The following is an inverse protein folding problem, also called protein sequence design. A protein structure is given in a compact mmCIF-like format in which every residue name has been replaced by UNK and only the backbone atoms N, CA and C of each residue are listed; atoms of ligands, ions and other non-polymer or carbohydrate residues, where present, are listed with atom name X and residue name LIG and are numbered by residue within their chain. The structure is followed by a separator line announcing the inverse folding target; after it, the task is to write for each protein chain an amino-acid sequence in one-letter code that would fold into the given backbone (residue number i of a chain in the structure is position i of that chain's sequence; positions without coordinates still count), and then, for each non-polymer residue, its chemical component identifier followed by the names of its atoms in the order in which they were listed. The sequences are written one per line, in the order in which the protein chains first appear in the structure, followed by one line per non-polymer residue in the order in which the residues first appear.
data_IF_558525290841
#
_entry.id   IF_558525290841
#
_cell.length_a   1.000
_cell.length_b   1.000
_cell.length_c   1.000
_cell.angle_alpha   90.00
_cell.angle_beta   90.00
_cell.angle_gamma   90.00
#
_symmetry.space_group_name_H-M   'P 1'
#
loop_
_entity.id
_entity.type
_entity.pdbx_description
1 polymer ?
#
# COMPACT_ATOMS: atom_id res chain seq x y z
N UNK A 1 10.30 3.67 6.07
CA UNK A 1 9.21 2.90 6.59
C UNK A 1 8.64 2.24 5.76
N UNK A 2 7.43 0.98 5.82
CA UNK A 2 6.52 0.24 5.56
C UNK A 2 5.15 0.43 5.17
N UNK A 3 4.57 0.68 4.11
CA UNK A 3 3.20 0.91 4.30
C UNK A 3 2.66 -0.07 3.26
N UNK A 4 1.16 -0.11 3.98
CA UNK A 4 0.23 -1.51 3.33
C UNK A 4 -0.69 -0.43 2.72
N UNK A 5 -0.55 -0.44 1.43
CA UNK A 5 -1.04 0.30 0.15
C UNK A 5 -2.78 -1.24 -0.04
N UNK A 6 -3.97 -0.82 0.29
CA UNK A 6 -5.26 -1.34 -0.31
C UNK A 6 -5.58 -0.51 -1.42
N UNK A 7 -5.86 -1.62 -2.48
CA UNK A 7 -6.41 -0.75 -3.78
C UNK A 7 -7.30 -1.68 -4.93
N UNK A 8 -8.38 -0.99 -5.83
CA UNK A 8 -8.31 -1.67 -6.21
C UNK A 8 -7.68 -1.37 -8.17
N UNK A 9 -7.55 -2.20 -8.92
CA UNK A 9 -6.99 -2.28 -9.79
C UNK A 9 -7.42 -1.20 -11.13
N UNK A 10 -8.53 -0.99 -11.30
CA UNK A 10 -9.09 0.28 -11.34
C UNK A 10 -10.43 1.33 -10.94
N UNK A 11 -10.28 2.60 -11.49
CA UNK A 11 -11.61 3.26 -11.23
C UNK A 11 -13.01 3.34 -11.91
N UNK A 12 -12.36 2.96 -12.94
CA UNK A 12 -14.09 2.71 -13.88
C UNK A 12 -15.25 2.03 -13.31
N UNK A 13 -15.32 1.14 -12.26
CA UNK A 13 -16.49 0.64 -11.58
C UNK A 13 -16.35 1.07 -10.31
N UNK A 14 -17.56 0.94 -9.39
CA UNK A 14 -17.93 0.87 -8.13
C UNK A 14 -16.74 -0.75 -7.20
N UNK A 15 -16.33 0.23 -6.43
CA UNK A 15 -15.51 -0.78 -6.10
C UNK A 15 -16.35 -1.75 -4.76
N UNK A 16 -15.42 -3.13 -4.83
CA UNK A 16 -16.09 -4.32 -4.61
C UNK A 16 -14.56 -4.57 -3.12
N UNK A 17 -15.75 -5.33 -2.54
CA UNK A 17 -14.82 -5.77 -0.45
C UNK A 17 -13.83 -6.88 -1.88
N UNK A 18 -14.01 -7.86 -2.69
CA UNK A 18 -13.45 -8.92 -3.07
C UNK A 18 -12.19 -8.89 -3.74
N UNK A 19 -12.57 -7.65 -4.33
CA UNK A 19 -10.97 -7.14 -5.31
C UNK A 19 -10.41 -6.37 -4.72
N UNK A 20 -10.36 -6.31 -3.76
CA UNK A 20 -9.00 -4.82 -2.94
C UNK A 20 -7.84 -5.75 -3.11
N UNK A 21 -6.94 -5.35 -3.50
CA UNK A 21 -5.59 -6.46 -3.60
C UNK A 21 -5.06 -5.20 -2.15
N UNK A 22 -3.59 -5.73 -2.02
CA UNK A 22 -2.73 -4.79 -0.92
C UNK A 22 -1.28 -5.20 -2.09
N UNK A 23 -0.48 -3.87 -1.89
CA UNK A 23 0.83 -3.90 -2.13
C UNK A 23 1.39 -3.34 -0.94
N UNK A 24 2.77 -3.10 -0.87
CA UNK A 24 3.69 -3.44 0.26
C UNK A 24 5.00 -2.49 -0.20
N UNK A 25 4.92 -0.88 0.16
CA UNK A 25 5.99 -0.14 -0.22
C UNK A 25 7.10 -0.10 0.79
N UNK A 26 8.25 0.33 0.37
CA UNK A 26 9.13 1.12 1.35
C UNK A 26 9.39 2.68 1.13
N UNK A 27 8.88 3.33 1.85
CA UNK A 27 8.96 4.61 1.58
C UNK A 27 9.87 5.08 3.01
N UNK A 28 10.92 6.47 2.21
CA UNK A 28 11.63 6.84 2.89
C UNK A 28 11.13 8.30 3.77
N UNK A 29 10.76 9.10 4.51
CA UNK A 29 9.72 9.80 5.56
C UNK A 29 10.29 9.95 6.62
N UNK A 30 9.88 11.32 6.99
CA UNK A 30 10.05 11.85 8.58
C UNK A 30 9.52 11.33 9.58
N UNK A 31 8.10 11.49 8.83
CA UNK A 31 6.90 11.06 9.63
C UNK A 31 6.02 10.33 8.97
N UNK A 32 4.96 9.89 9.49
CA UNK A 32 3.77 8.93 8.92
C UNK A 32 3.21 10.07 7.86
N UNK A 33 3.17 10.65 8.18
CA UNK A 33 1.91 11.74 7.26
C UNK A 33 2.91 12.27 5.91
N UNK A 34 4.02 12.30 5.89
CA UNK A 34 4.62 12.31 5.10
C UNK A 34 4.88 11.12 3.58
N UNK A 35 5.12 10.12 4.75
CA UNK A 35 5.22 8.81 4.34
C UNK A 35 4.05 8.56 2.96
N UNK A 36 2.69 8.86 3.79
CA UNK A 36 1.48 8.54 3.35
C UNK A 36 1.03 8.91 1.92
N UNK A 37 1.31 10.69 1.80
CA UNK A 37 1.36 11.21 0.98
C UNK A 37 2.16 10.93 -0.17
N UNK A 38 3.99 10.40 0.32
CA UNK A 38 4.76 10.17 -0.74
C UNK A 38 4.29 8.93 -1.40
N UNK A 39 3.92 7.59 -0.95
CA UNK A 39 3.21 6.34 -0.81
C UNK A 39 2.07 6.64 -1.78
N UNK A 40 1.00 7.64 -1.74
CA UNK A 40 -0.09 8.04 -2.44
C UNK A 40 0.44 7.94 -4.03
N UNK A 41 1.18 9.21 -3.72
CA UNK A 41 1.41 9.87 -5.09
C UNK A 41 2.40 8.83 -6.01
N UNK A 42 3.27 8.21 -5.39
CA UNK A 42 3.98 6.18 -6.25
C UNK A 42 2.94 6.21 -7.04
N UNK A 43 2.27 5.26 -5.88
CA UNK A 43 1.20 4.61 -6.64
C UNK A 43 0.54 5.58 -7.94
N UNK A 44 0.09 6.55 -7.73
CA UNK A 44 -0.96 6.98 -8.42
C UNK A 44 -0.16 7.99 -9.81
N UNK A 45 1.01 8.21 -9.77
CA UNK A 45 1.96 8.50 -10.78
C UNK A 45 2.59 7.02 -11.74
N UNK A 46 3.02 5.88 -10.93
CA UNK A 46 3.34 4.74 -11.76
C UNK A 46 2.24 4.04 -11.93
N UNK A 47 0.81 3.94 -11.58
CA UNK A 47 -0.24 2.75 -11.51
C UNK A 47 -1.78 3.65 -11.64
N UNK A 48 -2.37 2.50 -12.62
CA UNK A 48 -3.83 3.68 -12.76
C UNK A 48 -4.69 2.88 -11.23
N UNK A 49 -4.34 2.49 -10.77
CA UNK A 49 -4.94 1.71 -9.24
C UNK A 49 -5.81 3.20 -8.37
N UNK A 50 -6.75 2.36 -7.83
CA UNK A 50 -7.68 3.19 -7.18
C UNK A 50 -7.37 2.65 -5.74
N UNK A 51 -6.90 3.80 -5.03
CA UNK A 51 -5.94 3.63 -3.72
C UNK A 51 -7.40 3.76 -2.65
N UNK A 52 -7.53 2.98 -1.74
CA UNK A 52 -8.78 2.90 -1.05
C UNK A 52 -7.94 3.55 0.57
N UNK A 53 -7.22 2.83 0.96
CA UNK A 53 -6.76 3.19 2.08
C UNK A 53 -5.36 2.89 2.29
N UNK A 54 -4.39 3.80 3.28
CA UNK A 54 -3.14 3.43 3.02
C UNK A 54 -2.48 3.04 4.25
N UNK A 55 -1.92 2.03 5.19
CA UNK A 55 -1.82 2.36 6.51
C UNK A 55 -0.13 2.04 6.68
N UNK A 56 0.51 2.41 7.78
CA UNK A 56 1.48 2.12 8.15
C UNK A 56 1.70 0.70 8.95
N UNK A 57 2.95 0.14 8.57
CA UNK A 57 2.85 -0.80 9.19
C UNK A 57 4.24 -1.23 10.53
N UNK A 58 3.41 -0.99 11.61
CA UNK A 58 4.47 -1.36 13.00
C UNK A 58 5.45 -2.85 12.39
N UNK A 59 6.26 -3.20 13.69
CA UNK A 59 7.12 -4.07 13.62
C UNK A 59 6.23 -5.25 14.02
N UNK A 60 5.79 -5.77 14.54
CA UNK A 60 4.92 -6.56 14.67
C UNK A 60 4.07 -6.79 14.28
N UNK A 61 2.88 -5.80 12.89
CA UNK A 61 2.44 -6.57 11.77
C UNK A 61 3.20 -6.80 10.90
N UNK A 62 4.31 -6.19 10.52
CA UNK A 62 5.22 -6.42 9.55
C UNK A 62 5.61 -8.17 9.97
N UNK A 63 6.13 -8.30 11.04
CA UNK A 63 6.84 -9.78 11.01
C UNK A 63 5.46 -10.43 10.76
N UNK A 64 4.58 -10.73 11.01
CA UNK A 64 3.33 -11.13 11.03
C UNK A 64 3.13 -11.44 9.57
N UNK A 65 3.28 -10.41 8.76
CA UNK A 65 3.06 -10.40 7.13
C UNK A 65 4.06 -11.06 6.62
N UNK A 66 5.48 -10.92 6.99
CA UNK A 66 6.68 -11.92 6.52
C UNK A 66 6.46 -13.43 6.60
N UNK A 67 5.78 -13.84 7.89
CA UNK A 67 5.56 -15.29 8.38
C UNK A 67 4.51 -15.56 7.60
N UNK A 68 3.19 -15.59 7.36
CA UNK A 68 2.36 -15.26 6.64
C UNK A 68 2.82 -15.25 5.28
N UNK A 69 3.35 -15.05 4.57
CA UNK A 69 4.32 -15.37 3.11
C UNK A 69 3.30 -14.48 2.20
N UNK A 70 2.50 -13.96 2.15
CA UNK A 70 1.84 -12.35 1.55
C UNK A 70 2.64 -11.78 1.43
N UNK A 71 2.98 -11.74 1.95
CA UNK A 71 4.60 -9.83 2.21
C UNK A 71 5.09 -10.49 1.05
N UNK A 72 5.26 -9.40 -0.23
CA UNK A 72 6.42 -9.19 -1.13
C UNK A 72 6.29 -7.75 -1.15
N UNK A 73 7.93 -6.94 -1.47
CA UNK A 73 8.29 -5.36 -1.45
C UNK A 73 7.75 -5.45 -2.89
N UNK A 74 6.71 -4.10 -3.39
CA UNK A 74 6.89 -4.16 -4.66
C UNK A 74 7.55 -2.84 -4.65
N UNK A 75 8.34 -3.03 -5.88
CA UNK A 75 9.34 -1.81 -6.77
C UNK A 75 8.37 -1.34 -7.80
N UNK A 76 8.22 0.21 -7.70
CA UNK A 76 7.15 0.57 -8.69
C UNK A 76 7.77 1.74 -9.37
#
# INVERSE_FOLDING_TARGET
MIYKVFYQETKNRSPRRETTKSLYLEIDAQTELEGRIKARKLVEEKTAYNIEHIQLLDDKSLAYEKETGVFNLTEL
#
